data_IF_524965488255
#
_entry.id   IF_524965488255
#
_cell.length_a   1.000
_cell.length_b   1.000
_cell.length_c   1.000
_cell.angle_alpha   90.00
_cell.angle_beta   90.00
_cell.angle_gamma   90.00
#
_symmetry.space_group_name_H-M   'P 1'
#
loop_
_entity.id
_entity.type
_entity.pdbx_description
1 polymer ?
#
# COMPACT_ATOMS: atom_id res chain seq x y z
N UNK A 1 -15.32 20.86 11.50
CA UNK A 1 -16.33 19.59 12.05
C UNK A 1 -16.58 18.71 10.57
N UNK A 2 -17.44 20.24 10.05
CA UNK A 2 -17.57 19.62 8.16
C UNK A 2 -17.05 19.16 7.55
N UNK A 3 -15.67 19.33 7.12
CA UNK A 3 -14.79 18.78 6.36
C UNK A 3 -14.46 17.21 6.81
N UNK A 4 -14.41 16.89 7.82
CA UNK A 4 -13.99 15.76 7.70
C UNK A 4 -15.33 14.89 7.39
N UNK A 5 -16.55 15.25 7.75
CA UNK A 5 -17.87 14.52 7.66
C UNK A 5 -17.64 14.34 6.36
N UNK A 6 -17.39 15.40 5.14
CA UNK A 6 -18.05 15.57 3.86
C UNK A 6 -16.59 13.87 3.26
N UNK A 7 -15.24 14.06 3.77
CA UNK A 7 -14.50 13.10 3.31
C UNK A 7 -15.16 11.84 3.66
N UNK A 8 -15.49 11.55 4.63
CA UNK A 8 -16.27 9.98 5.03
C UNK A 8 -17.28 9.72 4.47
N UNK A 9 -18.44 10.43 3.74
CA UNK A 9 -19.41 10.63 3.15
C UNK A 9 -18.84 10.12 1.59
N UNK A 10 -17.78 10.89 1.11
CA UNK A 10 -17.13 10.72 -0.44
C UNK A 10 -16.66 9.59 -0.35
N UNK A 11 -15.99 8.91 0.52
CA UNK A 11 -15.55 7.21 0.78
C UNK A 11 -16.39 6.51 0.49
N UNK A 12 -17.50 6.92 1.42
CA UNK A 12 -18.69 5.27 1.35
C UNK A 12 -19.71 5.84 -0.18
N UNK A 13 -19.79 6.79 -0.59
CA UNK A 13 -20.25 6.60 -1.89
C UNK A 13 -19.48 6.13 -2.62
N UNK A 14 -18.35 5.96 -2.94
CA UNK A 14 -17.26 5.62 -3.90
C UNK A 14 -17.59 3.68 -3.70
N UNK A 15 -17.62 3.57 -2.87
CA UNK A 15 -17.56 2.10 -1.91
C UNK A 15 -18.59 1.86 -2.53
N UNK A 16 -19.99 2.28 -2.22
CA UNK A 16 -21.30 1.84 -2.26
C UNK A 16 -20.87 1.78 -3.91
N UNK A 17 -20.37 2.87 -5.19
CA UNK A 17 -21.08 3.10 -6.48
C UNK A 17 -19.82 1.21 -6.87
N UNK A 18 -18.59 0.63 -6.71
CA UNK A 18 -18.03 -0.38 -7.12
C UNK A 18 -18.41 -1.53 -6.35
N UNK A 19 -19.02 -1.72 -4.95
CA UNK A 19 -20.20 -2.38 -5.11
C UNK A 19 -21.35 -2.54 -5.83
N UNK A 20 -21.97 -1.55 -6.38
CA UNK A 20 -22.81 -1.94 -7.40
C UNK A 20 -22.38 -2.13 -8.75
N UNK A 21 -21.44 -1.78 -9.20
CA UNK A 21 -20.29 -2.46 -10.64
C UNK A 21 -20.12 -3.62 -10.24
N UNK A 22 -19.71 -3.95 -9.31
CA UNK A 22 -19.46 -5.63 -9.07
C UNK A 22 -20.88 -6.59 -8.75
N UNK A 23 -21.43 -5.93 -8.64
CA UNK A 23 -23.14 -7.01 -8.41
C UNK A 23 -23.15 -6.87 -9.79
N UNK A 24 -23.28 -5.85 -10.49
CA UNK A 24 -24.01 -6.21 -11.89
C UNK A 24 -23.53 -6.80 -13.10
N UNK A 25 -21.98 -6.64 -13.05
CA UNK A 25 -21.00 -7.84 -13.58
C UNK A 25 -21.32 -9.30 -13.00
N UNK A 26 -21.48 -9.37 -11.97
CA UNK A 26 -22.01 -10.62 -10.94
C UNK A 26 -23.19 -11.37 -12.13
N UNK A 27 -24.18 -10.42 -12.05
CA UNK A 27 -25.85 -10.72 -12.54
C UNK A 27 -25.57 -11.33 -14.05
N UNK A 28 -24.69 -9.93 -14.81
CA UNK A 28 -24.08 -10.72 -15.87
C UNK A 28 -24.04 -11.89 -16.40
N UNK A 29 -22.97 -12.35 -15.50
CA UNK A 29 -22.38 -13.70 -15.77
C UNK A 29 -22.99 -14.75 -15.01
N UNK A 30 -24.09 -14.83 -14.22
CA UNK A 30 -24.84 -15.43 -13.74
C UNK A 30 -26.58 -15.85 -14.36
N UNK A 31 -26.50 -14.64 -15.62
CA UNK A 31 -27.24 -14.62 -16.34
C UNK A 31 -27.31 -16.35 -17.51
N UNK A 32 -27.82 -16.97 -17.14
CA UNK A 32 -27.60 -18.22 -18.26
C UNK A 32 -27.90 -17.21 -19.91
N UNK A 33 -26.80 -17.98 -20.88
CA UNK A 33 -26.81 -17.81 -22.04
C UNK A 33 -28.01 -18.75 -22.58
N UNK A 34 -28.95 -17.96 -23.11
CA UNK A 34 -29.96 -18.89 -24.04
C UNK A 34 -29.59 -18.33 -25.56
N UNK A 35 -28.36 -18.74 -25.81
CA UNK A 35 -27.70 -18.59 -27.38
C UNK A 35 -26.71 -19.49 -27.55
N UNK A 36 -26.66 -20.78 -27.20
CA UNK A 36 -25.06 -21.57 -27.59
C UNK A 36 -26.07 -22.63 -28.04
N UNK A 37 -26.63 -22.77 -29.55
CA UNK A 37 -26.68 -24.31 -29.80
C UNK A 37 -26.63 -24.06 -31.70
N UNK A 38 -25.47 -23.88 -32.24
CA UNK A 38 -25.35 -24.67 -33.32
C UNK A 38 -23.77 -24.15 -33.88
N UNK A 39 -23.04 -24.86 -34.01
CA UNK A 39 -22.41 -25.30 -35.56
C UNK A 39 -20.89 -26.30 -35.19
N UNK A 40 -20.99 -27.34 -35.03
CA UNK A 40 -20.09 -28.31 -35.64
C UNK A 40 -20.21 -29.01 -36.79
N UNK A 41 -19.35 -28.66 -37.99
CA UNK A 41 -19.57 -28.83 -38.89
C UNK A 41 -18.16 -28.91 -40.04
N UNK A 42 -17.63 -30.00 -40.15
CA UNK A 42 -16.67 -30.41 -41.12
C UNK A 42 -16.89 -30.65 -42.22
N UNK A 43 -16.24 -29.88 -43.17
CA UNK A 43 -15.81 -30.20 -44.44
C UNK A 43 -15.07 -29.67 -45.17
N UNK A 44 -13.71 -30.27 -45.71
CA UNK A 44 -12.91 -30.36 -46.55
C UNK A 44 -13.67 -30.36 -48.14
N UNK A 45 -12.81 -29.29 -48.90
CA UNK A 45 -12.48 -29.75 -50.39
C UNK A 45 -11.93 -28.41 -51.23
N UNK A 46 -10.85 -28.83 -51.77
CA UNK A 46 -10.32 -27.92 -52.78
C UNK A 46 -11.25 -27.31 -53.89
N UNK A 47 -10.28 -26.13 -54.67
CA UNK A 47 -11.18 -25.41 -55.65
C UNK A 47 -12.06 -24.39 -55.61
N UNK A 48 -11.09 -23.28 -56.12
CA UNK A 48 -11.78 -21.99 -56.24
C UNK A 48 -10.05 -21.11 -56.47
N UNK A 49 -9.79 -20.83 -58.14
CA UNK A 49 -8.72 -20.34 -58.19
C UNK A 49 -9.12 -18.47 -58.16
N UNK A 50 -10.42 -18.23 -58.33
CA UNK A 50 -10.51 -16.90 -58.51
C UNK A 50 -11.35 -16.31 -56.83
N UNK A 51 -10.38 -17.00 -55.43
CA UNK A 51 -10.61 -16.29 -54.21
C UNK A 51 -9.55 -17.15 -53.65
N UNK A 52 -8.35 -16.42 -53.70
CA UNK A 52 -6.66 -16.49 -53.10
C UNK A 52 -7.34 -15.67 -51.87
N UNK A 53 -7.73 -16.11 -50.56
CA UNK A 53 -7.55 -15.64 -49.44
C UNK A 53 -6.46 -14.26 -49.04
N UNK A 54 -6.14 -13.31 -49.30
CA UNK A 54 -5.10 -12.68 -49.26
C UNK A 54 -4.38 -13.06 -47.90
N UNK A 55 -3.07 -13.90 -47.93
CA UNK A 55 -2.56 -14.51 -47.08
C UNK A 55 -1.45 -13.56 -46.49
N UNK A 56 -1.86 -13.84 -44.94
CA UNK A 56 -0.86 -12.85 -44.37
C UNK A 56 0.30 -13.50 -43.22
N UNK A 57 1.52 -12.99 -43.58
CA UNK A 57 2.64 -14.01 -42.69
C UNK A 57 2.89 -13.17 -41.98
N UNK A 58 2.76 -13.19 -40.61
CA UNK A 58 3.44 -12.79 -39.30
C UNK A 58 4.73 -13.15 -38.47
N UNK A 59 5.09 -14.55 -38.57
CA UNK A 59 6.16 -14.97 -38.18
C UNK A 59 6.67 -16.21 -39.14
N UNK A 60 6.47 -16.04 -40.60
CA UNK A 60 6.97 -16.82 -42.08
C UNK A 60 7.26 -15.98 -42.81
N UNK A 61 8.53 -15.98 -43.71
CA UNK A 61 8.90 -15.12 -44.65
C UNK A 61 9.15 -16.19 -45.94
N UNK A 62 7.68 -16.07 -46.83
CA UNK A 62 7.73 -16.76 -48.28
C UNK A 62 8.64 -16.72 -48.97
N UNK A 63 9.60 -17.71 -49.42
CA UNK A 63 11.01 -17.45 -50.77
C UNK A 63 9.88 -17.21 -52.03
N UNK A 64 9.03 -17.29 -52.07
CA UNK A 64 8.49 -16.82 -53.40
C UNK A 64 7.84 -15.06 -53.54
N UNK A 65 8.58 -14.45 -54.36
CA UNK A 65 8.69 -12.63 -54.38
C UNK A 65 7.29 -12.21 -54.13
N UNK A 66 6.35 -13.10 -54.67
CA UNK A 66 4.68 -12.15 -54.77
C UNK A 66 4.21 -12.68 -53.74
N UNK A 67 4.64 -13.88 -52.71
CA UNK A 67 3.79 -14.14 -51.16
C UNK A 67 4.24 -12.83 -50.36
N UNK A 68 5.75 -12.51 -50.37
CA UNK A 68 6.33 -11.83 -49.20
C UNK A 68 5.70 -10.72 -49.26
N UNK A 69 5.13 -9.67 -50.11
CA UNK A 69 4.12 -8.96 -50.31
C UNK A 69 3.10 -8.85 -49.15
N UNK A 70 2.66 -10.12 -48.80
CA UNK A 70 1.47 -10.52 -47.60
C UNK A 70 2.17 -10.40 -46.13
N UNK A 71 3.58 -9.99 -45.82
CA UNK A 71 4.29 -9.74 -44.63
C UNK A 71 3.63 -8.56 -43.86
N UNK A 72 2.79 -8.98 -42.80
CA UNK A 72 2.48 -8.17 -42.07
C UNK A 72 3.90 -7.15 -41.31
N UNK A 73 3.86 -6.14 -41.17
CA UNK A 73 4.61 -5.41 -40.53
C UNK A 73 3.76 -5.26 -39.41
N UNK A 74 5.28 -5.53 -38.08
CA UNK A 74 4.88 -5.29 -36.39
C UNK A 74 4.24 -3.86 -36.43
N UNK A 75 3.08 -3.59 -35.51
CA UNK A 75 2.21 -2.64 -35.33
C UNK A 75 3.66 -1.66 -34.53
N UNK A 76 3.76 -0.79 -35.32
CA UNK A 76 4.79 0.30 -34.83
C UNK A 76 3.83 0.81 -33.48
N UNK A 77 4.64 0.55 -31.90
CA UNK A 77 4.65 0.94 -30.71
C UNK A 77 4.97 2.64 -30.85
N UNK A 78 3.60 3.25 -30.52
CA UNK A 78 3.40 4.31 -30.33
C UNK A 78 4.71 5.05 -29.32
N UNK A 79 6.22 5.77 -30.03
CA UNK A 79 7.21 6.06 -28.87
C UNK A 79 6.51 6.52 -27.55
N UNK A 80 6.22 6.74 -26.41
CA UNK A 80 5.83 6.56 -25.28
C UNK A 80 6.83 8.05 -25.13
N UNK A 81 6.58 9.17 -24.91
CA UNK A 81 7.29 10.34 -24.84
C UNK A 81 7.02 9.99 -23.54
N UNK A 82 7.82 9.98 -22.62
CA UNK A 82 8.04 10.31 -20.80
C UNK A 82 7.35 11.59 -21.08
N UNK A 83 6.01 12.12 -20.29
CA UNK A 83 5.80 13.42 -19.75
C UNK A 83 7.34 13.99 -19.27
N UNK A 84 7.90 15.03 -19.75
CA UNK A 84 8.77 15.53 -19.20
C UNK A 84 7.67 16.16 -18.02
N UNK A 85 7.34 15.70 -16.49
CA UNK A 85 7.03 16.32 -15.56
C UNK A 85 7.60 17.55 -15.50
N UNK A 86 6.61 18.86 -15.72
CA UNK A 86 7.22 19.59 -15.11
C UNK A 86 7.21 19.76 -13.54
N UNK A 87 8.33 20.03 -12.68
CA UNK A 87 8.69 19.71 -11.40
C UNK A 87 7.72 19.69 -10.46
N UNK A 88 7.03 18.74 -10.06
CA UNK A 88 6.10 19.04 -8.62
C UNK A 88 5.95 19.91 -7.73
N UNK A 89 5.46 20.59 -7.44
CA UNK A 89 5.97 21.68 -6.33
C UNK A 89 5.93 20.84 -5.06
N UNK A 90 7.14 21.46 -4.34
CA UNK A 90 7.91 20.79 -3.33
C UNK A 90 6.68 19.66 -2.47
N UNK A 91 6.82 18.68 -2.19
CA UNK A 91 5.64 17.82 -1.14
C UNK A 91 6.13 17.81 -0.25
N UNK A 92 5.49 18.52 0.79
CA UNK A 92 6.04 18.19 2.09
C UNK A 92 5.81 17.11 2.74
N UNK A 93 6.60 16.73 2.91
CA UNK A 93 7.03 15.08 3.11
C UNK A 93 5.93 14.50 4.43
N UNK A 94 4.91 13.90 4.16
CA UNK A 94 4.16 13.45 4.69
C UNK A 94 4.92 12.06 4.97
N UNK A 95 5.69 12.13 6.40
CA UNK A 95 6.74 10.90 6.71
C UNK A 95 5.56 9.48 6.79
N UNK A 96 5.63 8.81 5.40
CA UNK A 96 5.03 7.77 5.95
C UNK A 96 4.74 6.63 7.38
N UNK A 97 3.99 6.50 7.69
CA UNK A 97 4.17 6.00 9.38
C UNK A 97 4.24 5.00 9.32
N UNK A 98 4.75 4.16 8.10
CA UNK A 98 5.04 3.04 7.87
C UNK A 98 6.62 2.51 7.65
N UNK A 99 7.29 3.88 6.84
CA UNK A 99 8.58 3.65 6.78
C UNK A 99 9.66 3.31 7.57
N UNK A 100 9.08 4.09 8.66
CA UNK A 100 9.68 3.68 10.44
C UNK A 100 9.72 2.14 10.85
N UNK A 101 8.76 1.35 10.41
CA UNK A 101 8.47 0.40 10.99
C UNK A 101 9.71 -0.29 10.37
N UNK A 102 10.87 -0.43 11.02
CA UNK A 102 12.03 -1.58 10.98
C UNK A 102 11.71 -3.02 12.15
N UNK A 103 11.67 -3.70 11.26
CA UNK A 103 12.20 -5.03 12.54
C UNK A 103 12.50 -4.73 13.72
N UNK A 104 11.28 -4.56 14.74
CA UNK A 104 11.33 -3.97 16.41
C UNK A 104 12.16 -5.33 16.78
N UNK A 105 12.89 -5.14 17.99
CA UNK A 105 13.05 -6.02 18.93
C UNK A 105 11.64 -7.39 19.18
N UNK A 106 11.95 -8.60 19.35
CA UNK A 106 11.08 -9.14 20.21
C UNK A 106 10.29 -8.69 21.03
N UNK A 107 10.90 -7.85 22.14
CA UNK A 107 10.37 -7.70 23.59
C UNK A 107 9.95 -5.97 23.37
N UNK A 108 10.41 -5.42 22.27
CA UNK A 108 9.90 -4.03 22.20
C UNK A 108 8.64 -3.68 22.73
N UNK A 109 7.85 -4.26 22.57
CA UNK A 109 6.07 -4.34 22.96
C UNK A 109 6.50 -4.13 24.79
N UNK A 110 6.58 -5.37 24.84
CA UNK A 110 6.69 -5.48 26.56
C UNK A 110 7.87 -4.42 27.34
N UNK A 111 8.96 -4.05 26.32
CA UNK A 111 9.70 -2.57 27.05
C UNK A 111 8.65 -1.84 27.38
N UNK A 112 7.77 -1.43 26.07
CA UNK A 112 6.86 -0.07 25.79
C UNK A 112 6.05 0.09 27.39
N UNK A 113 5.36 -1.33 27.52
CA UNK A 113 4.43 -1.28 27.97
C UNK A 113 4.43 -1.35 29.73
N UNK A 114 5.95 -2.00 29.87
CA UNK A 114 6.12 -2.01 31.54
C UNK A 114 7.02 -0.81 31.27
N UNK A 115 7.37 0.17 30.80
CA UNK A 115 8.03 1.14 31.32
C UNK A 115 7.65 2.52 31.90
N UNK A 116 6.36 2.37 31.22
CA UNK A 116 5.12 3.60 32.04
C UNK A 116 5.23 3.21 33.52
N UNK A 117 5.20 1.76 33.60
CA UNK A 117 5.29 0.99 35.44
C UNK A 117 6.01 1.80 36.09
N UNK A 118 7.51 1.44 35.50
CA UNK A 118 8.80 1.78 35.97
C UNK A 118 8.99 3.14 36.03
N UNK A 119 8.39 3.92 35.14
CA UNK A 119 8.73 5.08 35.38
C UNK A 119 7.72 5.97 36.16
N UNK A 120 6.65 5.19 36.71
CA UNK A 120 6.02 5.85 38.25
C UNK A 120 6.91 5.12 39.15
N UNK A 121 7.11 3.63 39.02
CA UNK A 121 8.01 3.47 40.07
C UNK A 121 9.45 4.65 40.67
N UNK A 122 9.96 4.62 39.86
CA UNK A 122 11.66 5.49 39.99
C UNK A 122 11.01 6.91 40.16
N UNK A 123 10.20 7.73 39.64
CA UNK A 123 9.68 8.88 40.24
C UNK A 123 9.49 8.38 41.64
N UNK A 124 8.78 7.37 42.36
CA UNK A 124 8.51 7.68 43.81
C UNK A 124 9.85 7.37 44.09
N UNK A 125 10.80 6.69 43.82
CA UNK A 125 12.04 5.69 44.35
C UNK A 125 13.21 7.35 44.71
N UNK A 126 13.04 8.13 43.11
CA UNK A 126 13.68 9.04 43.70
C UNK A 126 13.15 10.61 44.88
N UNK A 127 11.78 10.23 45.04
CA UNK A 127 11.14 11.38 45.63
C UNK A 127 11.44 10.35 47.33
N UNK A 128 11.76 9.31 47.49
CA UNK A 128 11.83 9.07 48.65
C UNK A 128 13.09 8.84 49.20
N UNK A 129 14.39 8.53 48.21
CA UNK A 129 15.80 8.97 48.10
C UNK A 129 15.76 10.46 48.66
N UNK A 130 15.16 11.34 47.83
CA UNK A 130 15.21 12.79 48.42
C UNK A 130 15.16 12.94 50.06
N UNK A 131 13.59 12.03 50.29
CA UNK A 131 13.22 12.67 51.31
C UNK A 131 14.40 11.88 52.60
N UNK A 132 14.69 10.72 52.05
CA UNK A 132 15.97 10.05 52.89
C UNK A 132 17.01 11.19 53.62
N UNK A 133 17.51 11.59 52.69
CA UNK A 133 18.57 12.54 52.26
C UNK A 133 18.34 13.97 53.64
N UNK A 134 16.92 14.20 52.65
CA UNK A 134 16.67 15.42 53.67
C UNK A 134 16.42 14.80 55.51
N UNK A 135 15.94 14.10 55.79
CA UNK A 135 16.11 13.89 57.18
C UNK A 135 17.39 13.22 57.63
N UNK A 136 18.28 12.91 57.06
CA UNK A 136 19.91 12.56 57.52
C UNK A 136 20.63 13.83 57.90
N UNK A 137 19.71 15.12 56.94
CA UNK A 137 20.61 15.54 56.90
C UNK A 137 20.18 16.71 58.08
N UNK A 138 19.01 16.85 58.22
CA UNK A 138 18.08 17.08 59.28
C UNK A 138 19.04 16.65 60.89
N UNK A 139 18.66 15.66 60.90
CA UNK A 139 19.62 15.26 61.94
C UNK A 139 20.94 15.24 61.92
N UNK A 140 21.87 15.55 61.33
CA UNK A 140 23.12 15.72 61.08
C UNK A 140 23.21 17.21 62.04
N UNK A 141 22.23 17.95 61.29
CA UNK A 141 22.64 19.96 61.49
C UNK A 141 21.82 19.40 63.35
N UNK A 142 21.13 18.45 64.05
CA UNK A 142 20.50 18.55 65.24
C UNK A 142 21.65 18.34 65.95
N UNK A 143 22.35 17.24 65.75
CA UNK A 143 23.56 16.44 66.22
C UNK A 143 24.70 17.55 66.77
N UNK A 144 24.99 18.39 65.36
CA UNK A 144 25.95 19.82 65.41
C UNK A 144 25.77 20.46 65.86
N UNK A 145 24.09 20.93 65.93
CA UNK A 145 24.02 21.84 67.23
C UNK A 145 23.52 21.32 68.42
N UNK A 146 23.03 20.48 69.04
CA UNK A 146 23.41 20.21 70.25
C UNK A 146 24.50 20.06 70.70
N UNK A 147 25.60 19.30 70.17
CA UNK A 147 26.60 19.12 70.61
C UNK A 147 27.35 20.97 70.57
N UNK A 148 26.81 21.91 70.46
CA UNK A 148 27.41 23.23 70.19
C UNK A 148 26.78 23.77 71.42
N UNK A 149 26.16 23.18 71.90
CA UNK A 149 25.17 24.11 73.30
C UNK A 149 25.83 23.48 74.63
N UNK A 150 26.49 22.29 74.47
CA UNK A 150 27.13 21.77 75.94
C UNK A 150 28.37 21.81 75.73
N UNK A 151 29.35 22.72 75.29
CA UNK A 151 30.95 23.48 75.72
C UNK A 151 30.03 24.86 75.96
#
# INVERSE_FOLDING_TARGET
MATEEESIEQAAALRRERLKALKAAQELLNAPDEDSSQAAGNQTDDTNEENNPSMKFRNYVPHDKQLQEGKVAPPVLPKFEDPVAAAPPASEEKEDPFVNIAPKKPNWDLRRDVQKKLDKLERRTQKAIFKLMEQQEQEKQLDEGGNAIEE
#
